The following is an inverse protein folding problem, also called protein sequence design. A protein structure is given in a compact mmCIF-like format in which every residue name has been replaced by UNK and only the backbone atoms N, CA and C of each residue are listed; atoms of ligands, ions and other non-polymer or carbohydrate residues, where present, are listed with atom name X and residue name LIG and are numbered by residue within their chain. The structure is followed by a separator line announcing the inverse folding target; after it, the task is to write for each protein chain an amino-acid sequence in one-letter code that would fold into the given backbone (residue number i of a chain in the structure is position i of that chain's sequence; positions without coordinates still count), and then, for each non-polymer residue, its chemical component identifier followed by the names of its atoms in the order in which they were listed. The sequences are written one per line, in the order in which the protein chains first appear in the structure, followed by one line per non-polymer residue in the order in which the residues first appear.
data_IF_958296026613
#
_entry.id   IF_958296026613
#
_cell.length_a   1.000
_cell.length_b   1.000
_cell.length_c   1.000
_cell.angle_alpha   90.00
_cell.angle_beta   90.00
_cell.angle_gamma   90.00
#
_symmetry.space_group_name_H-M   'P 1'
#
loop_
_entity.id
_entity.type
_entity.pdbx_description
1 polymer ?
#
# COMPACT_ATOMS: atom_id res chain seq x y z
N UNK A 1 -38.65 24.68 -0.90
CA UNK A 1 -37.46 24.99 -1.61
C UNK A 1 -36.33 24.04 -0.27
N UNK A 2 -36.56 23.00 -0.43
CA UNK A 2 -36.06 22.48 0.59
C UNK A 2 -35.03 21.42 0.24
N UNK A 3 -33.71 21.22 0.00
CA UNK A 3 -32.44 20.45 0.35
C UNK A 3 -31.77 19.53 -0.61
N UNK A 4 -31.27 19.50 -1.74
CA UNK A 4 -30.14 18.92 -2.44
C UNK A 4 -29.43 19.10 -1.68
N UNK A 5 -29.46 18.00 -0.56
CA UNK A 5 -27.87 17.25 0.23
C UNK A 5 -27.83 15.84 -0.10
N UNK A 6 -26.65 15.75 -1.49
CA UNK A 6 -26.45 14.52 -1.81
C UNK A 6 -25.76 13.58 -0.99
N UNK A 7 -26.42 12.48 -0.53
CA UNK A 7 -26.06 12.00 0.42
C UNK A 7 -25.18 11.27 -0.22
N UNK A 8 -23.80 11.35 0.20
CA UNK A 8 -22.63 10.67 -0.59
C UNK A 8 -22.31 9.00 0.44
N UNK A 9 -22.97 7.90 -0.53
CA UNK A 9 -22.99 6.97 -0.40
C UNK A 9 -21.09 5.91 -0.28
N UNK A 10 -20.13 6.62 0.52
CA UNK A 10 -19.53 5.99 0.94
C UNK A 10 -19.93 4.57 1.25
N UNK A 11 -19.69 3.66 0.15
CA UNK A 11 -19.87 2.32 0.28
C UNK A 11 -18.57 1.85 1.07
N UNK A 12 -18.29 1.91 2.58
CA UNK A 12 -17.69 1.20 3.01
C UNK A 12 -17.99 -0.54 3.42
N UNK A 13 -17.17 -1.28 2.58
CA UNK A 13 -16.76 -2.65 3.33
C UNK A 13 -18.20 -3.29 3.58
N UNK A 14 -18.88 -3.99 2.39
CA UNK A 14 -19.73 -5.72 3.15
C UNK A 14 -19.02 -5.62 3.45
N UNK A 15 -19.07 -6.23 4.69
CA UNK A 15 -18.75 -7.46 5.55
C UNK A 15 -19.65 -8.51 4.73
N UNK A 16 -19.10 -9.34 4.13
CA UNK A 16 -20.28 -10.53 3.43
C UNK A 16 -20.17 -11.85 4.40
N UNK A 17 -20.68 -11.95 5.17
CA UNK A 17 -21.02 -12.95 5.76
C UNK A 17 -21.80 -14.43 4.32
N UNK A 18 -21.17 -14.61 3.52
CA UNK A 18 -21.55 -15.28 2.53
C UNK A 18 -20.47 -15.77 1.60
N UNK A 19 -20.33 -17.23 1.50
CA UNK A 19 -19.42 -17.89 0.50
C UNK A 19 -17.99 -17.09 0.34
N UNK A 20 -17.18 -18.85 0.40
CA UNK A 20 -15.88 -18.27 0.51
C UNK A 20 -15.26 -17.75 -0.91
N UNK A 21 -14.07 -16.90 -1.02
CA UNK A 21 -13.96 -16.38 -2.36
C UNK A 21 -13.10 -17.56 -3.39
N UNK A 22 -13.29 -17.18 -4.27
CA UNK A 22 -13.06 -18.03 -5.40
C UNK A 22 -12.47 -17.06 -6.72
N UNK A 23 -11.51 -18.19 -7.40
CA UNK A 23 -10.77 -17.22 -8.16
C UNK A 23 -11.49 -16.56 -9.11
N UNK A 24 -12.63 -17.15 -9.23
CA UNK A 24 -13.59 -16.35 -10.01
C UNK A 24 -14.13 -14.89 -9.82
N UNK A 25 -13.51 -14.51 -8.65
CA UNK A 25 -14.33 -13.52 -7.87
C UNK A 25 -13.05 -12.36 -7.91
N UNK A 26 -12.03 -12.96 -8.70
CA UNK A 26 -10.62 -12.37 -8.70
C UNK A 26 -10.99 -11.00 -9.97
N UNK A 27 -10.43 -9.98 -9.72
CA UNK A 27 -10.35 -9.16 -11.05
C UNK A 27 -9.68 -9.45 -11.99
N UNK A 28 -8.00 -10.18 -11.67
CA UNK A 28 -7.33 -11.26 -12.97
C UNK A 28 -8.29 -11.91 -13.80
N UNK A 29 -9.26 -13.09 -12.95
CA UNK A 29 -9.97 -13.86 -13.71
C UNK A 29 -10.59 -13.51 -14.49
N UNK A 30 -11.76 -12.11 -14.07
CA UNK A 30 -12.68 -11.51 -14.37
C UNK A 30 -12.14 -10.55 -16.17
N UNK A 31 -11.15 -10.65 -15.87
CA UNK A 31 -9.96 -9.83 -16.98
C UNK A 31 -9.81 -10.60 -18.05
N UNK A 32 -9.29 -12.13 -17.68
CA UNK A 32 -9.01 -13.20 -18.55
C UNK A 32 -6.75 -12.64 -18.14
N UNK A 33 -6.63 -12.03 -16.96
CA UNK A 33 -5.11 -11.79 -17.04
C UNK A 33 -4.65 -12.83 -15.62
N UNK A 34 -5.23 -13.62 -15.25
CA UNK A 34 -4.68 -14.13 -14.09
C UNK A 34 -4.00 -15.24 -14.97
N UNK A 35 -2.35 -15.34 -13.51
CA UNK A 35 -1.81 -16.26 -14.59
C UNK A 35 -2.02 -17.59 -14.18
N UNK A 36 -2.59 -17.91 -13.14
CA UNK A 36 -2.76 -19.37 -12.52
C UNK A 36 -4.03 -20.18 -12.97
N UNK A 37 -4.16 -21.17 -13.36
CA UNK A 37 -5.90 -21.90 -13.59
C UNK A 37 -6.29 -22.86 -11.99
N UNK A 38 -6.74 -22.20 -11.00
CA UNK A 38 -6.86 -22.14 -9.68
C UNK A 38 -8.21 -22.11 -9.61
N UNK A 39 -9.10 -22.56 -8.79
CA UNK A 39 -10.52 -22.61 -8.48
C UNK A 39 -10.51 -21.60 -7.17
N UNK A 40 -9.37 -22.02 -6.49
CA UNK A 40 -9.10 -21.02 -5.10
C UNK A 40 -8.70 -19.89 -5.23
N UNK A 41 -8.98 -19.21 -4.57
CA UNK A 41 -8.30 -18.00 -4.27
C UNK A 41 -6.64 -17.60 -4.43
N UNK A 42 -5.97 -17.46 -5.93
CA UNK A 42 -4.88 -17.03 -6.41
C UNK A 42 -3.61 -16.28 -5.65
N UNK A 43 -2.79 -16.61 -5.03
CA UNK A 43 -1.56 -15.88 -4.45
C UNK A 43 -2.20 -14.15 -4.70
N UNK A 44 -2.19 -13.51 -5.89
CA UNK A 44 -1.75 -12.51 -6.08
C UNK A 44 -3.99 -11.80 -6.44
N UNK A 45 -4.72 -12.58 -5.65
CA UNK A 45 -6.02 -12.49 -5.26
C UNK A 45 -6.48 -11.06 -5.15
N UNK A 46 -7.64 -10.29 -5.85
CA UNK A 46 -7.94 -9.17 -5.78
C UNK A 46 -9.09 -9.20 -6.11
N UNK A 47 -10.29 -8.82 -5.07
CA UNK A 47 -11.76 -8.80 -5.38
C UNK A 47 -12.10 -7.92 -6.56
N UNK A 48 -12.79 -8.39 -7.71
CA UNK A 48 -13.43 -7.30 -8.58
C UNK A 48 -14.12 -6.59 -8.23
N UNK A 49 -14.13 -5.10 -8.36
CA UNK A 49 -14.60 -3.86 -7.75
C UNK A 49 -14.89 -2.89 -9.34
N UNK A 50 -15.71 -2.61 -8.93
CA UNK A 50 -16.93 -1.46 -10.25
C UNK A 50 -15.99 -0.24 -11.16
N UNK A 51 -14.83 0.15 -9.87
CA UNK A 51 -14.14 1.49 -10.16
C UNK A 51 -12.45 0.87 -9.97
N UNK A 52 -12.05 -0.79 -10.21
CA UNK A 52 -11.15 -1.29 -10.57
C UNK A 52 -9.58 -1.43 -9.61
N UNK A 53 -8.83 -2.22 -10.09
CA UNK A 53 -7.78 -2.08 -9.10
C UNK A 53 -7.38 -0.65 -8.17
N UNK A 54 -7.59 -0.35 -6.91
CA UNK A 54 -7.31 0.32 -6.54
C UNK A 54 -5.80 0.74 -5.52
N UNK A 55 -5.06 1.35 -6.29
CA UNK A 55 -3.48 1.56 -5.79
C UNK A 55 -3.42 1.69 -4.09
N UNK A 56 -2.69 1.08 -3.61
CA UNK A 56 -2.48 1.27 -1.89
C UNK A 56 -2.14 3.09 -2.07
N UNK A 57 -2.11 3.71 -1.04
CA UNK A 57 -2.00 4.96 -0.74
C UNK A 57 -0.24 4.66 -0.73
N UNK A 58 0.60 5.86 -1.69
CA UNK A 58 1.93 5.91 -1.69
C UNK A 58 2.27 6.06 -0.29
N UNK A 59 3.36 5.47 0.57
CA UNK A 59 3.83 6.07 1.59
C UNK A 59 4.12 7.52 1.35
N UNK A 60 4.15 8.73 2.36
CA UNK A 60 4.93 9.88 2.22
C UNK A 60 6.18 9.52 2.99
N UNK A 61 7.12 10.57 2.30
CA UNK A 61 8.27 11.28 3.54
C UNK A 61 8.34 12.00 4.19
N UNK A 62 8.60 11.33 5.59
CA UNK A 62 9.21 12.02 6.77
C UNK A 62 10.37 12.44 6.87
N UNK A 63 10.62 13.85 6.70
CA UNK A 63 12.07 14.02 6.76
C UNK A 63 12.08 14.25 8.25
N UNK A 64 13.53 13.41 8.98
CA UNK A 64 13.97 13.37 10.14
C UNK A 64 14.17 15.06 10.46
N UNK A 65 13.78 15.43 11.88
CA UNK A 65 14.36 16.80 12.48
C UNK A 65 16.07 16.93 12.13
N UNK A 66 16.63 18.54 11.54
CA UNK A 66 18.23 18.67 10.96
C UNK A 66 18.65 18.45 12.22
N UNK A 67 18.35 17.87 13.61
CA UNK A 67 19.64 17.73 14.87
C UNK A 67 19.94 16.37 14.73
N UNK A 68 20.03 15.55 13.71
CA UNK A 68 20.35 14.18 13.54
C UNK A 68 21.13 14.07 12.34
N UNK A 69 21.73 15.25 11.71
CA UNK A 69 22.51 15.06 9.97
C UNK A 69 23.77 13.93 10.44
N UNK A 70 24.38 13.77 11.83
CA UNK A 70 25.18 13.00 11.74
C UNK A 70 25.06 11.53 11.75
N UNK A 71 25.01 11.04 10.68
CA UNK A 71 24.98 9.18 10.81
C UNK A 71 25.53 8.72 12.46
N UNK A 72 24.64 7.96 12.88
CA UNK A 72 25.30 7.24 14.28
C UNK A 72 26.30 6.23 13.67
N UNK A 73 26.87 5.95 12.59
CA UNK A 73 28.32 5.62 12.25
C UNK A 73 29.35 6.74 11.65
N UNK A 74 29.24 7.39 11.59
CA UNK A 74 29.58 9.10 10.64
C UNK A 74 31.18 8.66 11.48
N UNK A 75 32.22 8.50 10.60
CA UNK A 75 33.28 8.18 10.86
C UNK A 75 34.36 10.07 11.20
N UNK A 76 35.32 9.94 12.19
CA UNK A 76 36.05 10.86 12.54
C UNK A 76 36.28 11.42 11.45
N UNK A 77 36.97 13.03 11.16
CA UNK A 77 37.27 14.02 10.64
C UNK A 77 38.79 13.53 10.27
N UNK A 78 39.09 14.13 9.33
CA UNK A 78 40.46 13.59 9.14
C UNK A 78 41.59 14.75 9.76
N UNK A 79 41.13 15.54 10.64
CA UNK A 79 41.80 15.81 11.46
C UNK A 79 42.00 15.37 12.98
N UNK A 80 40.70 15.07 13.45
CA UNK A 80 40.24 14.27 14.29
C UNK A 80 41.06 12.89 14.34
N UNK A 81 41.36 12.11 13.18
CA UNK A 81 42.41 11.23 12.78
C UNK A 81 43.40 11.42 13.13
N UNK A 82 43.93 12.56 12.23
CA UNK A 82 45.52 13.17 12.33
C UNK A 82 46.20 13.15 14.17
N UNK A 83 45.23 13.94 15.05
CA UNK A 83 45.39 14.23 16.18
C UNK A 83 46.01 12.49 16.94
N UNK A 84 44.91 11.40 16.46
CA UNK A 84 44.96 10.47 17.72
C UNK A 84 46.29 9.90 16.91
N UNK A 85 47.25 9.85 16.60
CA UNK A 85 48.22 9.27 15.17
C UNK A 85 49.35 10.29 15.25
N UNK A 86 49.09 11.07 16.17
CA UNK A 86 50.55 12.15 16.30
C UNK A 86 51.73 12.10 17.88
#
# INVERSE_FOLDING_TARGET
MSERSKMNKSVGTRRSGGRQPTCDDCYFRCNMLCALSLDEPCATFRPDHPEGLRPPRQLRFHFRQPARTTAAWAFPTAEEQAALHA
#
